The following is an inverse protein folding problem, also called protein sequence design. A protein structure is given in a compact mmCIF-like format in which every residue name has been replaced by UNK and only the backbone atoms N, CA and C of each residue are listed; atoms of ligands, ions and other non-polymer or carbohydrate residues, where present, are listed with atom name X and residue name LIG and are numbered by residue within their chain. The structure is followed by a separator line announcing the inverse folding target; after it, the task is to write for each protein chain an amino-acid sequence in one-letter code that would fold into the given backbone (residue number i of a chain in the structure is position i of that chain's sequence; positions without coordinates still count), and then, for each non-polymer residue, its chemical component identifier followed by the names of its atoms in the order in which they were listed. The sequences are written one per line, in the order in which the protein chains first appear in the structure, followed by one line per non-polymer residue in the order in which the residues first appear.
data_IF_112498404845
#
_entry.id   IF_112498404845
#
_cell.length_a   1.000
_cell.length_b   1.000
_cell.length_c   1.000
_cell.angle_alpha   90.00
_cell.angle_beta   90.00
_cell.angle_gamma   90.00
#
_symmetry.space_group_name_H-M   'P 1'
#
loop_
_entity.id
_entity.type
_entity.pdbx_description
1 polymer ?
#
# COMPACT_ATOMS: atom_id res chain seq x y z
N UNK A 1 -17.59 -25.09 -21.77
CA UNK A 1 -15.96 -24.23 -22.35
C UNK A 1 -16.48 -22.38 -22.12
N UNK A 2 -16.54 -22.08 -21.17
CA UNK A 2 -16.91 -20.88 -20.99
C UNK A 2 -15.74 -20.43 -21.49
N UNK A 3 -15.80 -19.54 -22.60
CA UNK A 3 -14.93 -18.75 -23.34
C UNK A 3 -15.14 -17.21 -22.29
N UNK A 4 -14.12 -17.33 -21.07
CA UNK A 4 -14.54 -15.81 -20.86
C UNK A 4 -13.89 -14.95 -21.65
N UNK A 5 -14.41 -13.97 -22.19
CA UNK A 5 -14.68 -12.79 -22.54
C UNK A 5 -13.18 -11.84 -22.11
N UNK A 6 -12.16 -11.58 -22.89
CA UNK A 6 -11.22 -10.35 -22.89
C UNK A 6 -11.96 -9.26 -22.10
N UNK A 7 -11.01 -8.93 -20.75
CA UNK A 7 -11.71 -7.66 -21.05
C UNK A 7 -10.46 -6.45 -21.60
N UNK A 8 -11.42 -5.54 -22.44
CA UNK A 8 -10.90 -4.84 -22.60
C UNK A 8 -10.74 -3.00 -21.91
N UNK A 9 -9.31 -3.27 -21.16
CA UNK A 9 -9.18 -1.72 -20.28
C UNK A 9 -9.65 -1.00 -20.97
N UNK A 10 -11.02 0.36 -20.60
CA UNK A 10 -11.27 1.48 -21.37
C UNK A 10 -11.34 2.53 -19.75
N UNK A 11 -10.40 2.66 -19.98
CA UNK A 11 -10.34 4.18 -18.32
C UNK A 11 -11.41 5.02 -18.11
N UNK A 12 -12.40 5.03 -19.21
CA UNK A 12 -13.67 5.64 -19.09
C UNK A 12 -14.38 4.96 -18.09
N UNK A 13 -14.40 3.46 -18.45
CA UNK A 13 -15.08 2.48 -17.24
C UNK A 13 -14.79 2.17 -15.52
N UNK A 14 -13.49 3.08 -15.49
CA UNK A 14 -12.59 2.73 -14.08
C UNK A 14 -13.28 3.96 -14.01
N UNK A 15 -14.12 4.30 -12.47
CA UNK A 15 -14.14 5.49 -11.92
C UNK A 15 -13.28 5.69 -11.46
N UNK A 16 -12.51 6.03 -12.20
CA UNK A 16 -11.04 6.99 -10.93
C UNK A 16 -10.95 8.83 -11.19
N UNK A 17 -11.09 9.17 -9.95
CA UNK A 17 -10.73 10.60 -10.02
C UNK A 17 -9.57 11.14 -9.99
N UNK A 18 -9.47 12.28 -10.08
CA UNK A 18 -8.09 13.04 -10.47
C UNK A 18 -7.10 12.95 -9.23
N UNK A 19 -7.77 11.92 -8.26
CA UNK A 19 -5.94 12.02 -7.16
C UNK A 19 -5.92 10.44 -7.99
N UNK A 20 -6.78 9.59 -8.07
CA UNK A 20 -6.60 8.46 -8.44
C UNK A 20 -5.60 8.25 -9.59
N UNK A 21 -5.83 9.23 -10.99
CA UNK A 21 -5.35 9.31 -11.79
C UNK A 21 -3.73 9.63 -11.57
N UNK A 22 -3.45 10.98 -10.68
CA UNK A 22 -2.33 11.26 -10.59
C UNK A 22 -1.21 10.39 -9.56
N UNK A 23 -1.93 9.44 -8.36
CA UNK A 23 -1.73 8.14 -7.76
C UNK A 23 -0.64 7.31 -8.89
N UNK A 24 -1.84 6.84 -9.70
CA UNK A 24 -1.66 5.52 -10.36
C UNK A 24 -0.42 5.97 -11.90
N UNK A 25 -0.34 7.80 -12.13
CA UNK A 25 0.77 7.89 -12.92
C UNK A 25 1.73 8.00 -12.23
N UNK A 26 2.32 8.24 -11.09
CA UNK A 26 3.31 8.28 -10.20
C UNK A 26 4.08 6.91 -10.09
N UNK A 27 2.75 5.91 -9.98
CA UNK A 27 3.31 4.46 -10.04
C UNK A 27 3.83 4.02 -11.22
N UNK A 28 3.30 4.03 -12.37
CA UNK A 28 3.76 3.74 -13.51
C UNK A 28 4.97 4.23 -14.05
N UNK A 29 5.91 5.56 -13.50
CA UNK A 29 6.78 6.36 -13.49
C UNK A 29 7.40 5.74 -13.11
N UNK A 30 7.06 5.07 -11.53
CA UNK A 30 8.61 4.35 -10.67
C UNK A 30 8.99 2.73 -10.88
N UNK A 31 7.70 2.12 -11.54
CA UNK A 31 7.46 0.61 -11.12
C UNK A 31 7.44 -0.47 -12.32
N UNK A 32 8.42 -0.46 -13.04
CA UNK A 32 7.83 -1.49 -14.37
C UNK A 32 7.26 -2.53 -13.81
N UNK A 33 7.72 -3.10 -12.92
CA UNK A 33 6.68 -4.48 -12.15
C UNK A 33 5.26 -4.44 -12.50
N UNK A 34 4.41 -3.14 -12.51
CA UNK A 34 3.14 -3.26 -12.31
C UNK A 34 2.10 -3.70 -13.64
N UNK A 35 2.69 -3.18 -14.25
CA UNK A 35 2.67 -3.87 -15.74
C UNK A 35 2.35 -5.48 -15.91
N UNK A 36 3.14 -5.91 -15.32
CA UNK A 36 3.07 -7.64 -14.95
C UNK A 36 1.95 -7.71 -14.32
N UNK A 37 1.93 -7.17 -13.32
CA UNK A 37 0.56 -7.65 -12.65
C UNK A 37 -0.69 -7.75 -13.07
N UNK A 38 -1.00 -7.00 -14.50
CA UNK A 38 -2.27 -7.35 -15.45
C UNK A 38 -2.38 -8.54 -16.24
N UNK A 39 -0.94 -8.65 -16.63
CA UNK A 39 -0.86 -10.42 -17.24
C UNK A 39 -1.03 -11.51 -16.42
N UNK A 40 -1.70 -11.64 -15.56
CA UNK A 40 -1.40 -13.12 -14.80
C UNK A 40 -0.23 -13.35 -13.74
N UNK A 41 -0.30 -14.11 -13.00
CA UNK A 41 0.02 -14.74 -11.36
C UNK A 41 -0.39 -14.15 -10.29
N UNK A 42 0.34 -14.18 -9.15
CA UNK A 42 -0.91 -13.26 -7.93
C UNK A 42 -0.03 -12.38 -7.59
N UNK A 43 -0.71 -11.88 -7.20
CA UNK A 43 -0.68 -10.29 -6.97
C UNK A 43 -0.98 -9.79 -5.44
N UNK A 44 0.41 -9.62 -5.14
CA UNK A 44 0.80 -8.79 -3.59
C UNK A 44 0.97 -7.36 -3.71
N UNK A 45 -0.53 -6.47 -3.39
CA UNK A 45 -0.03 -5.39 -2.79
C UNK A 45 0.44 -5.02 -1.64
N UNK A 46 1.54 -4.01 -1.48
CA UNK A 46 2.14 -3.94 -0.26
C UNK A 46 1.97 -2.15 0.13
N UNK A 47 2.03 -1.47 1.40
CA UNK A 47 1.73 -0.10 1.32
C UNK A 47 2.88 0.46 0.99
N UNK A 48 4.42 0.12 1.81
CA UNK A 48 5.45 0.67 2.14
C UNK A 48 6.88 -0.23 1.44
N UNK A 49 7.93 0.61 1.39
CA UNK A 49 8.92 -0.26 1.33
C UNK A 49 9.67 -1.43 2.21
N UNK A 50 9.25 -1.43 3.51
CA UNK A 50 9.55 -2.55 4.38
C UNK A 50 9.13 -3.60 3.95
N UNK A 51 7.38 -3.75 3.92
CA UNK A 51 6.93 -4.85 3.52
C UNK A 51 7.86 -5.50 1.80
N UNK A 52 7.66 -4.49 0.99
CA UNK A 52 7.94 -4.73 -0.06
C UNK A 52 9.35 -5.72 -0.07
N UNK A 53 10.61 -4.54 0.56
CA UNK A 53 11.65 -5.42 1.07
C UNK A 53 11.44 -6.61 1.47
N UNK A 54 10.74 -6.80 2.53
CA UNK A 54 10.77 -7.93 3.09
C UNK A 54 10.08 -9.25 2.34
N UNK A 55 8.88 -9.51 1.49
CA UNK A 55 8.83 -10.06 0.93
C UNK A 55 9.37 -10.21 -0.48
N UNK A 56 9.86 -9.25 -1.47
CA UNK A 56 10.59 -9.74 -2.17
C UNK A 56 11.89 -10.66 -1.85
N UNK A 57 12.41 -10.55 -0.46
CA UNK A 57 13.40 -10.94 -0.06
C UNK A 57 13.09 -12.87 0.73
N UNK A 58 11.47 -13.00 1.00
CA UNK A 58 11.08 -14.43 1.21
C UNK A 58 10.84 -15.10 -0.44
N UNK A 59 10.54 -14.23 -1.52
CA UNK A 59 10.25 -14.94 -2.52
C UNK A 59 11.74 -15.12 -2.94
N UNK A 60 12.46 -14.54 -3.07
CA UNK A 60 13.87 -14.67 -3.92
C UNK A 60 14.01 -16.18 -2.86
N UNK A 61 14.22 -15.91 -1.67
CA UNK A 61 14.78 -17.44 -0.68
C UNK A 61 13.80 -18.44 -1.28
N UNK A 62 12.24 -18.60 -1.40
CA UNK A 62 11.41 -19.28 -1.32
C UNK A 62 10.95 -19.95 -2.72
N UNK A 63 11.41 -19.30 -3.68
CA UNK A 63 10.88 -19.49 -5.49
C UNK A 63 11.39 -21.02 -5.58
N UNK A 64 12.87 -21.19 -5.22
CA UNK A 64 13.60 -22.33 -5.49
C UNK A 64 13.04 -23.76 -4.47
N UNK A 65 11.98 -23.63 -3.83
CA UNK A 65 11.77 -24.55 -3.10
C UNK A 65 10.14 -24.46 -2.97
N UNK A 66 9.32 -23.82 -2.95
CA UNK A 66 7.94 -23.20 -3.21
C UNK A 66 7.71 -22.51 -4.52
N UNK A 67 6.76 -23.62 -5.27
CA UNK A 67 5.95 -22.72 -6.45
C UNK A 67 4.92 -21.77 -6.12
N UNK A 68 4.28 -22.00 -4.98
CA UNK A 68 3.38 -20.71 -4.26
C UNK A 68 4.20 -18.79 -4.77
N UNK A 69 5.18 -19.55 -4.92
CA UNK A 69 6.30 -17.90 -4.94
C UNK A 69 6.88 -17.63 -6.16
N UNK A 70 6.61 -18.83 -7.47
CA UNK A 70 7.64 -18.22 -9.11
C UNK A 70 6.48 -17.37 -9.51
N UNK A 71 5.33 -17.25 -9.66
CA UNK A 71 4.43 -16.20 -10.00
C UNK A 71 3.88 -15.06 -9.33
N UNK A 72 4.80 -14.45 -7.64
CA UNK A 72 4.04 -13.73 -7.35
C UNK A 72 4.52 -12.24 -7.53
N UNK A 73 3.84 -11.20 -8.30
CA UNK A 73 3.62 -10.22 -8.13
C UNK A 73 4.08 -9.36 -7.06
N UNK A 74 4.90 -8.33 -6.53
CA UNK A 74 4.71 -7.62 -5.10
C UNK A 74 4.38 -6.18 -6.05
N UNK A 75 3.72 -5.61 -5.63
CA UNK A 75 3.58 -4.26 -6.00
C UNK A 75 3.28 -3.05 -5.23
N UNK A 76 4.53 -1.97 -4.73
CA UNK A 76 4.53 -1.51 -3.82
C UNK A 76 3.86 0.19 -4.04
N UNK A 77 3.02 0.35 -3.39
CA UNK A 77 1.67 1.44 -4.00
C UNK A 77 2.60 2.59 -3.15
N UNK A 78 2.89 2.44 -2.13
CA UNK A 78 3.59 3.89 -1.50
C UNK A 78 2.52 4.55 -0.84
N UNK A 79 2.14 4.47 -0.28
CA UNK A 79 0.72 4.53 0.98
C UNK A 79 -0.77 4.48 0.46
N UNK A 80 -1.51 4.33 1.51
CA UNK A 80 -3.00 3.49 1.62
C UNK A 80 -4.16 4.25 0.53
N UNK A 81 -3.47 5.81 -0.07
CA UNK A 81 -4.50 6.33 -1.52
C UNK A 81 -4.33 5.80 -2.56
N UNK A 82 -2.83 5.20 -2.30
CA UNK A 82 -2.49 4.73 -4.04
C UNK A 82 -2.82 3.10 -3.89
N UNK A 83 -3.06 2.34 -2.49
CA UNK A 83 -3.66 1.50 -2.79
C UNK A 83 -5.31 0.57 -2.75
N UNK A 84 -5.87 1.91 -2.61
CA UNK A 84 -6.93 2.09 -2.97
C UNK A 84 -7.12 2.17 -4.60
N UNK A 85 -6.31 3.12 -5.26
CA UNK A 85 -6.69 3.51 -6.79
C UNK A 85 -6.60 2.35 -7.10
N UNK A 86 -5.42 1.51 -7.04
CA UNK A 86 -4.60 0.17 -7.57
C UNK A 86 -5.80 -1.06 -7.04
N UNK A 87 -6.35 -1.00 -6.07
CA UNK A 87 -7.68 -1.81 -6.21
C UNK A 87 -8.70 -1.38 -7.29
N UNK A 88 -9.10 -0.06 -7.30
CA UNK A 88 -10.44 0.08 -8.15
C UNK A 88 -9.92 -0.03 -9.83
N UNK A 89 -8.42 0.00 -10.30
CA UNK A 89 -8.11 -0.73 -11.68
C UNK A 89 -8.17 -2.52 -11.29
N UNK A 90 -8.00 -2.84 -10.18
CA UNK A 90 -7.57 -4.57 -10.34
C UNK A 90 -9.17 -4.92 -10.47
N UNK A 91 -10.02 -4.31 -9.91
CA UNK A 91 -11.37 -4.62 -9.86
C UNK A 91 -12.22 -4.66 -11.09
N UNK A 92 -11.83 -3.48 -11.79
CA UNK A 92 -12.24 -3.57 -13.22
C UNK A 92 -11.75 -4.68 -13.88
N UNK A 93 -10.78 -4.89 -13.98
CA UNK A 93 -9.69 -6.57 -14.97
C UNK A 93 -10.45 -8.09 -13.93
N UNK A 94 -11.28 -7.87 -12.87
CA UNK A 94 -11.74 -8.89 -11.83
C UNK A 94 -10.44 -9.60 -11.59
N UNK A 95 -9.38 -9.16 -11.63
CA UNK A 95 -8.01 -9.90 -11.23
C UNK A 95 -8.54 -10.36 -9.46
N UNK A 96 -7.82 -11.58 -9.42
CA UNK A 96 -7.56 -11.96 -7.68
C UNK A 96 -6.20 -11.21 -7.77
N UNK A 97 -6.90 -10.96 -6.08
CA UNK A 97 -5.22 -9.64 -5.34
C UNK A 97 -5.20 -10.31 -3.94
N UNK A 98 -4.45 -9.60 -3.43
CA UNK A 98 -4.19 -9.40 -1.99
C UNK A 98 -3.60 -7.97 -1.55
N UNK A 99 -3.57 -7.54 -0.37
CA UNK A 99 -3.47 -6.20 -0.01
C UNK A 99 -2.86 -6.56 1.41
N UNK A 100 -1.51 -5.90 1.33
CA UNK A 100 -1.10 -5.58 2.90
C UNK A 100 -0.68 -4.66 3.40
N UNK A 101 -1.90 -3.99 4.47
CA UNK A 101 -1.34 -2.30 5.00
C UNK A 101 -1.34 -2.00 6.48
N UNK A 102 -1.00 -1.07 7.03
CA UNK A 102 -0.85 -0.54 8.43
C UNK A 102 -2.11 -0.27 8.83
N UNK A 103 -2.91 -0.43 9.67
CA UNK A 103 -3.76 0.17 10.48
C UNK A 103 -3.81 1.62 10.68
N UNK A 104 -2.64 1.59 11.18
CA UNK A 104 -2.02 2.93 12.36
C UNK A 104 -2.90 3.42 13.49
N UNK A 105 -3.06 4.26 13.85
CA UNK A 105 -3.32 5.22 15.14
C UNK A 105 -4.24 6.00 15.01
N UNK A 106 -5.47 6.00 15.44
CA UNK A 106 -6.51 6.63 15.27
C UNK A 106 -6.14 8.26 15.66
N UNK A 107 -5.17 8.42 16.47
CA UNK A 107 -5.18 9.91 16.62
C UNK A 107 -3.24 9.80 16.37
N UNK A 108 -3.08 10.80 16.10
CA UNK A 108 -1.61 11.47 16.01
C UNK A 108 -1.72 12.83 16.21
N UNK A 109 -0.15 13.20 16.93
CA UNK A 109 0.43 14.47 17.32
C UNK A 109 0.73 15.50 15.36
N UNK A 110 0.72 16.57 15.76
CA UNK A 110 0.44 17.81 14.96
C UNK A 110 0.74 18.66 15.20
N UNK A 111 1.57 19.69 14.58
CA UNK A 111 2.05 20.70 14.82
C UNK A 111 1.54 21.88 14.33
N UNK A 112 0.52 22.95 14.87
CA UNK A 112 -0.27 23.81 14.31
C UNK A 112 0.43 25.36 15.06
N UNK A 113 0.53 26.33 13.81
CA UNK A 113 0.91 27.61 14.37
C UNK A 113 0.43 28.36 15.36
N UNK A 114 0.94 28.61 16.37
CA UNK A 114 0.25 29.46 17.34
C UNK A 114 0.76 30.88 16.64
N UNK A 115 -0.68 31.55 16.40
CA UNK A 115 -1.07 32.91 15.72
C UNK A 115 -0.53 34.03 17.04
N UNK A 116 -0.83 33.88 18.39
CA UNK A 116 -0.62 34.60 19.07
C UNK A 116 0.83 34.86 19.56
N UNK A 117 1.86 33.58 19.51
CA UNK A 117 3.31 33.79 19.89
C UNK A 117 3.99 34.26 18.38
N UNK A 118 3.42 34.14 17.11
CA UNK A 118 4.18 33.88 15.97
C UNK A 118 4.25 35.15 16.02
N UNK A 119 5.39 35.35 14.86
CA UNK A 119 5.71 36.76 14.01
C UNK A 119 6.00 36.30 12.74
N UNK A 120 6.04 37.43 11.55
CA UNK A 120 6.11 37.12 10.39
C UNK A 120 7.75 36.51 10.06
N UNK A 121 8.62 36.49 11.42
CA UNK A 121 10.12 36.39 11.23
C UNK A 121 10.40 35.59 11.93
N UNK A 122 9.14 34.92 12.70
CA UNK A 122 9.71 33.51 13.94
C UNK A 122 8.22 32.98 14.14
N UNK A 123 8.06 31.80 13.94
CA UNK A 123 7.17 30.95 13.99
C UNK A 123 7.14 30.05 15.25
N UNK A 124 6.19 30.31 15.88
CA UNK A 124 5.98 29.15 17.03
C UNK A 124 4.78 28.70 16.53
N UNK A 125 5.38 27.15 17.08
CA UNK A 125 4.39 25.89 16.93
C UNK A 125 3.63 25.56 18.28
N UNK A 126 2.58 25.04 18.46
CA UNK A 126 1.67 24.01 19.58
C UNK A 126 1.74 22.98 18.90
N UNK A 127 1.59 21.76 19.98
CA UNK A 127 1.35 20.65 19.85
C UNK A 127 0.35 20.09 19.83
N UNK A 128 -0.62 19.53 18.69
CA UNK A 128 -1.99 19.21 18.93
C UNK A 128 -2.37 17.97 18.93
N UNK A 129 -3.44 17.01 19.67
CA UNK A 129 -3.72 15.66 18.81
C UNK A 129 -4.82 16.18 17.55
N UNK A 130 -5.06 15.26 16.83
CA UNK A 130 -5.85 15.39 15.52
C UNK A 130 -6.14 13.51 14.97
N UNK A 131 -6.58 13.57 14.29
CA UNK A 131 -7.67 12.28 13.86
C UNK A 131 -6.03 12.11 12.66
N UNK A 132 -5.80 10.66 12.59
CA UNK A 132 -4.92 11.00 12.15
C UNK A 132 -5.13 10.24 10.78
N UNK A 133 -4.46 11.53 9.53
CA UNK A 133 -4.93 10.92 8.16
C UNK A 133 -4.78 9.92 7.51
N UNK A 134 -3.42 8.91 7.77
CA UNK A 134 -3.53 7.59 7.43
C UNK A 134 -4.61 6.68 8.30
N UNK A 135 -4.80 6.93 8.96
CA UNK A 135 -5.63 6.11 9.57
C UNK A 135 -7.22 6.17 9.00
N UNK A 136 -7.43 7.73 8.85
CA UNK A 136 -8.75 7.72 7.81
C UNK A 136 -8.31 7.14 6.12
N UNK A 137 -7.73 6.95 5.94
CA UNK A 137 -7.57 6.21 4.59
C UNK A 137 -7.85 4.44 4.39
N UNK A 138 -7.57 4.04 5.71
CA UNK A 138 -8.04 2.77 5.80
C UNK A 138 -9.66 2.40 5.18
N UNK A 139 -10.61 3.30 5.34
CA UNK A 139 -11.82 3.59 4.72
C UNK A 139 -12.19 3.23 3.26
N UNK A 140 -11.02 4.13 2.82
CA UNK A 140 -10.83 4.38 1.45
C UNK A 140 -9.80 2.89 0.77
N UNK A 141 -9.36 2.20 1.21
CA UNK A 141 -9.06 0.49 1.07
C UNK A 141 -10.55 -0.19 1.48
N UNK A 142 -10.90 -0.17 2.49
CA UNK A 142 -12.23 -1.20 2.52
C UNK A 142 -13.20 -0.95 2.13
N UNK A 143 -13.69 0.37 1.14
CA UNK A 143 -14.45 0.52 0.09
C UNK A 143 -14.42 -0.20 -1.52
N UNK A 144 -12.63 -1.05 -1.44
CA UNK A 144 -12.57 -1.33 -2.89
C UNK A 144 -12.94 -3.09 -2.39
N UNK A 145 -13.03 -3.39 -1.16
CA UNK A 145 -13.05 -4.78 -1.14
C UNK A 145 -14.84 -5.47 -1.86
N UNK A 146 -13.79 -6.67 -2.29
CA UNK A 146 -14.84 -7.05 -3.10
C UNK A 146 -14.78 -8.77 -2.84
N UNK A 147 -15.06 -9.92 -3.31
CA UNK A 147 -15.39 -11.17 -3.25
C UNK A 147 -13.45 -12.11 -3.73
N UNK A 148 -12.86 -11.10 -4.26
CA UNK A 148 -11.44 -11.37 -5.64
C UNK A 148 -10.17 -10.47 -4.80
N UNK A 149 -10.26 -9.92 -3.90
CA UNK A 149 -9.72 -9.24 -2.49
C UNK A 149 -9.28 -9.81 -1.35
N UNK A 150 -8.42 -10.11 -0.98
CA UNK A 150 -8.04 -10.54 0.35
C UNK A 150 -7.47 -9.53 0.83
N UNK A 151 -7.57 -9.01 1.77
CA UNK A 151 -7.25 -7.88 2.92
C UNK A 151 -6.60 -7.98 4.20
N UNK A 152 -5.03 -7.67 4.17
CA UNK A 152 -4.58 -8.20 5.37
C UNK A 152 -4.47 -6.53 6.01
N UNK A 153 -4.59 -6.48 7.21
CA UNK A 153 -4.12 -5.06 7.97
C UNK A 153 -3.08 -5.73 8.91
N UNK A 154 -2.12 -4.77 8.96
CA UNK A 154 -1.14 -4.87 10.06
C UNK A 154 -1.51 -4.06 11.19
N UNK A 155 -1.56 -4.94 12.47
CA UNK A 155 -2.12 -3.53 13.49
C UNK A 155 -1.27 -2.51 14.02
N UNK A 156 -1.51 -1.58 13.65
CA UNK A 156 -0.82 -0.13 14.10
C UNK A 156 0.27 -0.22 12.27
N UNK A 157 1.44 -0.83 12.78
CA UNK A 157 2.21 -1.22 11.60
C UNK A 157 2.83 -2.95 11.32
N UNK A 158 3.35 -2.48 10.41
CA UNK A 158 3.77 -4.64 9.89
C UNK A 158 4.88 -5.05 10.82
N UNK A 159 5.73 -4.10 10.95
CA UNK A 159 6.66 -4.41 12.23
C UNK A 159 6.47 -4.61 13.64
N UNK A 160 5.59 -4.29 14.16
CA UNK A 160 4.73 -4.26 15.59
C UNK A 160 4.20 -5.45 15.17
N UNK A 161 3.27 -5.66 14.20
CA UNK A 161 2.49 -6.65 14.04
C UNK A 161 3.27 -7.82 13.97
N UNK A 162 4.57 -8.29 13.04
CA UNK A 162 5.37 -9.31 12.91
C UNK A 162 6.37 -9.63 13.63
N UNK A 163 7.15 -8.86 13.94
CA UNK A 163 8.49 -8.75 15.01
C UNK A 163 8.34 -8.70 16.23
N UNK A 164 7.03 -7.77 16.68
CA UNK A 164 6.98 -7.34 18.03
C UNK A 164 8.17 -6.39 18.51
N UNK A 165 8.30 -5.08 17.33
CA UNK A 165 9.30 -4.40 17.76
C UNK A 165 9.14 -2.94 17.39
N UNK A 166 9.50 -1.76 17.38
CA UNK A 166 9.46 -0.48 17.28
C UNK A 166 10.76 -0.08 16.52
N UNK A 167 10.87 -0.19 15.54
CA UNK A 167 11.47 0.29 14.71
C UNK A 167 11.44 1.99 14.14
N UNK A 168 12.48 2.71 14.48
CA UNK A 168 12.44 3.92 13.66
C UNK A 168 12.99 4.17 12.48
N UNK A 169 14.20 3.69 12.32
CA UNK A 169 14.91 3.89 11.15
C UNK A 169 15.28 2.38 10.68
N UNK A 170 15.95 2.42 9.30
CA UNK A 170 16.34 1.37 8.08
C UNK A 170 16.02 0.55 8.40
N UNK A 171 13.98 0.88 8.52
CA UNK A 171 12.94 -0.54 8.55
C UNK A 171 12.97 -1.57 7.38
N UNK A 172 13.52 -1.58 6.43
CA UNK A 172 13.68 -2.21 5.06
C UNK A 172 15.14 -3.34 5.13
N UNK A 173 15.84 -2.93 6.49
CA UNK A 173 16.74 -3.87 6.33
C UNK A 173 16.62 -4.40 7.72
N UNK A 174 16.15 -3.89 8.61
CA UNK A 174 16.07 -4.39 9.88
C UNK A 174 14.76 -5.62 10.07
N UNK A 175 13.75 -4.99 8.98
CA UNK A 175 13.28 -6.39 8.83
C UNK A 175 13.77 -7.92 7.92
N UNK A 176 14.77 -7.53 7.07
CA UNK A 176 15.43 -8.43 6.26
C UNK A 176 16.02 -9.02 7.66
N UNK A 177 16.57 -8.66 8.41
CA UNK A 177 17.75 -9.30 9.33
C UNK A 177 16.73 -10.11 10.86
N UNK A 178 15.45 -9.68 10.51
CA UNK A 178 14.56 -10.47 11.25
C UNK A 178 14.12 -11.31 10.94
N UNK A 179 14.29 -11.63 9.65
CA UNK A 179 13.53 -12.68 8.16
C UNK A 179 14.65 -13.66 8.47
N UNK A 180 15.84 -13.55 8.59
CA UNK A 180 16.86 -14.60 8.16
C UNK A 180 17.01 -15.53 9.56
#
# INVERSE_FOLDING_TARGET
NDIEASTLYRPENVQLDADDKENLKLMNLFDSHISQAFFGGKILIVEGDTEYSAFNYIREKESLSNEHYHDLNIIRARGKVTVASMMKVLNHFKNKYYVLHDTDTQQCLSKRINKDLSSDKHKVYDTITITNPAWTNNNKIKAQMTNKSRVIASLINFESAYFAETVESDKPENCINNIK
#
